data_IF_690794500373
#
_entry.id   IF_690794500373
#
_cell.length_a   1.000
_cell.length_b   1.000
_cell.length_c   1.000
_cell.angle_alpha   90.00
_cell.angle_beta   90.00
_cell.angle_gamma   90.00
#
_symmetry.space_group_name_H-M   'P 1'
#
loop_
_entity.id
_entity.type
_entity.pdbx_description
1 polymer ?
#
# COMPACT_ATOMS: atom_id res chain seq x y z
N UNK A 1 39.10 37.97 13.03
CA UNK A 1 39.05 36.26 13.09
C UNK A 1 37.61 36.49 12.82
N UNK A 2 37.02 35.94 11.73
CA UNK A 2 35.67 35.78 10.96
C UNK A 2 34.78 34.90 12.04
N UNK A 3 33.77 34.99 12.10
CA UNK A 3 32.86 33.73 12.77
C UNK A 3 32.16 33.01 11.35
N UNK A 4 32.49 31.78 11.66
CA UNK A 4 32.65 30.79 10.89
C UNK A 4 30.91 30.46 11.12
N UNK A 5 30.56 30.91 9.35
CA UNK A 5 28.93 30.51 8.91
C UNK A 5 28.35 29.02 9.09
N UNK A 6 27.78 28.85 9.31
CA UNK A 6 26.58 27.50 9.34
C UNK A 6 26.04 27.25 7.84
N UNK A 7 26.17 25.68 7.14
CA UNK A 7 25.56 25.68 6.29
C UNK A 7 24.26 25.74 5.72
N UNK A 8 23.40 26.31 5.42
CA UNK A 8 21.92 26.04 5.03
C UNK A 8 21.25 24.56 4.38
N UNK A 9 20.65 24.60 5.42
CA UNK A 9 19.50 23.17 4.73
C UNK A 9 19.63 22.03 5.63
N UNK A 10 19.60 21.92 6.59
CA UNK A 10 19.50 20.88 7.21
C UNK A 10 18.16 20.33 7.85
N UNK A 11 16.96 19.81 7.33
CA UNK A 11 15.81 19.23 7.83
C UNK A 11 15.31 19.07 8.87
N UNK A 12 15.51 20.02 9.69
CA UNK A 12 14.90 19.47 11.24
C UNK A 12 13.55 18.73 11.21
N UNK A 13 14.02 17.47 12.14
CA UNK A 13 12.14 16.86 12.40
C UNK A 13 11.31 17.53 13.08
N UNK A 14 10.30 17.84 12.36
CA UNK A 14 9.02 18.77 13.43
C UNK A 14 9.16 20.21 12.29
N UNK A 15 9.83 20.70 11.31
CA UNK A 15 9.77 21.97 10.94
C UNK A 15 8.67 21.89 9.96
N UNK A 16 7.88 23.43 9.72
CA UNK A 16 7.20 23.43 8.61
C UNK A 16 6.45 23.23 7.59
N UNK A 17 7.74 22.51 7.11
CA UNK A 17 7.54 21.40 6.25
C UNK A 17 6.36 20.04 6.55
N UNK A 18 6.78 19.10 7.80
CA UNK A 18 6.34 18.50 8.50
C UNK A 18 5.22 18.64 8.81
N UNK A 19 4.50 20.01 9.66
CA UNK A 19 2.91 20.08 9.76
C UNK A 19 2.12 20.29 8.42
N UNK A 20 2.64 20.77 7.77
CA UNK A 20 1.80 21.21 6.17
C UNK A 20 1.94 19.78 5.33
N UNK A 21 2.64 18.67 5.83
CA UNK A 21 2.38 17.37 4.93
C UNK A 21 1.05 16.54 6.22
N UNK A 22 1.61 16.78 7.55
CA UNK A 22 0.40 15.87 8.45
C UNK A 22 -1.12 17.15 8.50
N UNK A 23 -1.10 18.18 8.34
CA UNK A 23 -2.58 18.73 8.18
C UNK A 23 -3.06 18.44 6.70
N UNK A 24 -2.44 17.93 5.77
CA UNK A 24 -2.76 17.58 4.15
C UNK A 24 -3.37 16.30 4.52
N UNK A 25 -2.44 15.56 4.56
CA UNK A 25 -2.19 14.23 4.70
C UNK A 25 -4.18 13.48 5.75
N UNK A 26 -4.05 14.57 6.91
CA UNK A 26 -4.91 14.30 7.93
C UNK A 26 -6.85 14.93 7.28
N UNK A 27 -6.58 15.92 6.15
CA UNK A 27 -7.46 16.37 5.54
C UNK A 27 -8.11 14.99 4.23
N UNK A 28 -7.01 14.57 3.82
CA UNK A 28 -7.49 13.46 2.83
C UNK A 28 -7.99 12.56 3.85
N UNK A 29 -7.48 11.89 4.69
CA UNK A 29 -8.56 10.61 5.35
C UNK A 29 -9.65 11.02 5.55
N UNK A 30 -9.83 12.57 6.46
CA UNK A 30 -10.97 12.85 7.12
C UNK A 30 -12.17 12.59 5.27
N UNK A 31 -12.03 13.43 4.62
CA UNK A 31 -12.41 13.32 2.98
C UNK A 31 -12.67 12.05 2.75
N UNK A 32 -11.82 11.46 2.88
CA UNK A 32 -12.26 9.74 1.98
C UNK A 32 -12.62 9.68 2.96
N UNK A 33 -12.96 9.56 4.67
CA UNK A 33 -13.92 8.57 5.44
C UNK A 33 -15.90 9.04 5.21
N UNK A 34 -15.28 10.63 5.12
CA UNK A 34 -16.60 11.15 4.66
C UNK A 34 -17.49 10.78 3.26
N UNK A 35 -16.87 11.02 2.49
CA UNK A 35 -17.28 11.24 0.38
C UNK A 35 -16.58 10.02 -0.38
N UNK A 36 -15.64 9.39 0.22
CA UNK A 36 -15.17 7.74 -0.85
C UNK A 36 -13.75 8.77 -1.21
N UNK A 37 -13.22 8.18 -2.48
CA UNK A 37 -12.40 8.27 -3.09
C UNK A 37 -13.09 9.60 -4.10
N UNK A 38 -14.27 9.04 -4.90
CA UNK A 38 -14.99 10.31 -5.63
C UNK A 38 -15.31 10.87 -5.22
N UNK A 39 -15.20 11.86 -4.15
CA UNK A 39 -15.49 13.23 -3.47
C UNK A 39 -14.07 13.53 -3.48
N UNK A 40 -13.29 12.98 -3.51
CA UNK A 40 -11.90 13.89 -3.36
C UNK A 40 -11.31 14.76 -4.47
N UNK A 41 -10.80 15.85 -4.35
CA UNK A 41 -10.56 17.10 -4.65
C UNK A 41 -9.57 18.05 -4.25
N UNK A 42 -8.75 18.42 -5.12
CA UNK A 42 -7.53 19.34 -4.05
C UNK A 42 -8.31 20.46 -3.47
N UNK A 43 -9.19 21.02 -3.98
CA UNK A 43 -9.84 22.33 -3.87
C UNK A 43 -10.20 21.54 -2.13
N UNK A 44 -11.22 20.55 -1.93
CA UNK A 44 -11.60 20.57 -0.64
C UNK A 44 -10.21 20.22 0.32
N UNK A 45 -8.99 18.89 -0.22
CA UNK A 45 -8.66 19.32 0.62
C UNK A 45 -7.67 20.43 0.98
N UNK A 46 -7.36 21.38 0.00
CA UNK A 46 -7.12 23.00 0.25
C UNK A 46 -7.95 23.61 1.71
N UNK A 47 -9.18 23.60 1.46
CA UNK A 47 -9.79 24.07 2.34
C UNK A 47 -10.05 22.86 3.47
N UNK A 48 -10.00 22.44 4.00
CA UNK A 48 -9.81 21.60 4.90
C UNK A 48 -8.63 21.86 5.73
N UNK A 49 -7.57 21.23 4.65
CA UNK A 49 -6.36 21.59 5.47
C UNK A 49 -5.13 22.77 5.46
N UNK A 50 -6.23 23.78 5.62
CA UNK A 50 -6.13 25.59 5.32
C UNK A 50 -4.60 25.53 4.42
N UNK A 51 -4.16 24.51 3.53
CA UNK A 51 -3.11 24.81 2.49
C UNK A 51 -2.94 25.16 1.57
N UNK A 52 -2.92 26.68 1.18
CA UNK A 52 -2.96 26.75 -0.25
C UNK A 52 -3.24 26.04 -1.35
N UNK A 53 -4.06 26.04 -2.35
CA UNK A 53 -3.96 24.80 -3.42
C UNK A 53 -3.31 25.45 -4.23
N UNK A 54 -2.65 26.19 -4.80
CA UNK A 54 -1.13 26.43 -5.37
C UNK A 54 0.35 25.41 -4.65
N UNK A 55 0.30 25.37 -3.55
CA UNK A 55 0.86 24.83 -2.64
C UNK A 55 0.71 23.01 -3.07
N UNK A 56 -0.56 22.87 -3.26
CA UNK A 56 -1.02 21.34 -2.63
C UNK A 56 -0.21 20.90 -4.07
N UNK A 57 -0.85 21.38 -5.72
CA UNK A 57 -0.44 21.10 -6.63
C UNK A 57 0.66 21.09 -6.98
N UNK A 58 1.53 21.86 -6.45
CA UNK A 58 3.43 22.08 -6.59
C UNK A 58 4.00 21.07 -5.91
N UNK A 59 3.48 20.39 -5.02
CA UNK A 59 3.98 19.09 -4.13
C UNK A 59 3.59 18.15 -4.09
N UNK A 60 2.04 17.77 -4.72
CA UNK A 60 1.77 16.64 -4.56
C UNK A 60 1.27 16.26 -5.99
N UNK A 61 1.13 17.50 -6.73
CA UNK A 61 0.51 17.34 -8.52
C UNK A 61 -0.99 16.91 -8.77
N UNK A 62 -1.58 15.78 -7.85
CA UNK A 62 -2.64 15.35 -7.86
C UNK A 62 -3.47 14.71 -6.22
N UNK A 63 -4.57 14.56 -6.28
CA UNK A 63 -4.75 14.13 -5.35
C UNK A 63 -4.97 12.17 -5.22
N UNK A 64 -4.57 11.62 -6.36
CA UNK A 64 -3.83 9.98 -6.17
C UNK A 64 -2.00 10.11 -5.61
N UNK A 65 -1.70 11.05 -6.00
CA UNK A 65 -0.47 11.40 -4.95
C UNK A 65 -0.65 11.22 -3.80
N UNK A 66 -1.25 11.93 -3.15
CA UNK A 66 -1.88 12.13 -1.76
C UNK A 66 -2.48 10.69 -1.37
N UNK A 67 -3.06 10.49 -1.94
CA UNK A 67 -3.85 8.77 -1.46
C UNK A 67 -2.68 7.80 -1.35
N UNK A 68 -2.03 7.60 -2.53
CA UNK A 68 -0.53 6.60 -2.49
C UNK A 68 0.71 7.41 -1.06
N UNK A 69 0.84 8.59 -1.12
CA UNK A 69 1.19 9.18 0.53
C UNK A 69 1.16 8.91 2.31
N UNK A 70 -0.17 8.88 1.48
CA UNK A 70 -1.48 8.77 3.12
C UNK A 70 -1.33 7.36 3.43
N UNK A 71 -1.29 6.48 2.24
CA UNK A 71 -1.57 5.10 2.68
C UNK A 71 0.11 4.40 2.60
N UNK A 72 1.11 5.13 2.63
CA UNK A 72 2.57 4.64 2.36
C UNK A 72 2.46 5.12 3.78
N UNK A 73 2.25 6.38 4.24
CA UNK A 73 2.75 6.93 5.87
C UNK A 73 1.83 6.09 6.81
N UNK A 74 0.70 5.58 6.50
CA UNK A 74 0.08 4.56 7.31
C UNK A 74 0.83 3.15 7.88
N UNK A 75 1.34 2.74 6.55
CA UNK A 75 1.99 1.37 5.95
C UNK A 75 3.27 1.54 7.41
N UNK A 76 3.84 2.76 7.38
CA UNK A 76 5.29 2.93 8.05
C UNK A 76 5.20 2.17 9.57
N UNK A 77 3.77 2.43 10.44
CA UNK A 77 3.28 1.58 11.57
C UNK A 77 3.46 0.84 11.30
N UNK A 78 4.52 -0.50 10.54
CA UNK A 78 4.44 -1.90 10.48
C UNK A 78 5.77 -2.35 10.41
N UNK A 79 6.52 -1.97 10.74
CA UNK A 79 8.14 -2.18 10.44
C UNK A 79 8.58 -3.82 10.00
N UNK A 80 9.33 -4.15 9.37
CA UNK A 80 9.64 -5.45 8.83
C UNK A 80 10.61 -6.14 10.30
N UNK A 81 10.25 -6.84 10.53
CA UNK A 81 11.01 -8.06 11.54
C UNK A 81 12.24 -8.41 10.77
N UNK A 82 13.25 -8.63 11.72
CA UNK A 82 14.71 -9.35 11.56
C UNK A 82 15.05 -10.19 13.03
N UNK A 83 14.72 -10.92 12.89
CA UNK A 83 14.99 -11.78 13.92
C UNK A 83 15.98 -13.05 13.58
N UNK A 84 16.51 -12.68 12.47
CA UNK A 84 17.39 -14.13 11.67
C UNK A 84 16.55 -15.41 11.49
N UNK A 85 15.55 -15.17 11.60
CA UNK A 85 14.88 -16.19 11.33
C UNK A 85 13.24 -16.08 10.34
N UNK A 86 12.85 -16.25 9.05
CA UNK A 86 12.28 -16.08 8.07
C UNK A 86 10.70 -16.87 8.76
N UNK A 87 10.39 -17.86 9.43
CA UNK A 87 9.31 -18.51 9.78
C UNK A 87 8.74 -17.33 11.30
N UNK A 88 9.44 -17.21 12.05
CA UNK A 88 9.55 -16.00 13.01
C UNK A 88 9.48 -15.06 12.83
N UNK A 89 10.06 -14.13 11.62
CA UNK A 89 9.73 -12.87 10.96
C UNK A 89 8.09 -12.74 10.25
N UNK A 90 8.05 -14.16 9.20
CA UNK A 90 6.26 -13.81 8.79
C UNK A 90 5.52 -13.93 9.74
N UNK A 91 5.49 -14.86 10.89
CA UNK A 91 4.64 -14.34 12.18
C UNK A 91 4.30 -13.48 13.08
N UNK A 92 5.78 -12.47 13.19
CA UNK A 92 5.76 -11.18 13.56
C UNK A 92 4.88 -10.45 12.92
N UNK A 93 5.37 -10.56 11.60
CA UNK A 93 4.79 -9.60 10.43
C UNK A 93 3.40 -10.01 10.21
N UNK A 94 3.01 -11.11 10.35
CA UNK A 94 1.48 -11.53 10.36
C UNK A 94 0.88 -11.05 11.46
N UNK A 95 1.44 -10.65 12.48
CA UNK A 95 0.55 -10.01 13.80
C UNK A 95 0.57 -9.06 14.06
N UNK A 96 2.04 -7.89 13.00
CA UNK A 96 1.76 -6.55 13.14
C UNK A 96 0.28 -6.38 11.80
N UNK A 97 1.22 -6.96 10.80
CA UNK A 97 -0.42 -6.78 9.86
C UNK A 97 -2.20 -6.96 10.88
N UNK A 98 -2.14 -7.82 11.36
CA UNK A 98 -3.40 -8.07 12.32
C UNK A 98 -3.64 -6.88 12.92
N UNK A 99 -2.58 -6.93 13.98
CA UNK A 99 -3.10 -5.27 14.70
C UNK A 99 -3.03 -4.13 14.18
N UNK A 100 -2.38 -3.79 13.29
CA UNK A 100 -2.67 -2.72 12.33
C UNK A 100 -3.84 -2.45 11.45
N UNK A 101 -4.62 -3.74 11.45
CA UNK A 101 -5.97 -3.69 10.62
C UNK A 101 -7.02 -3.58 11.82
N UNK A 102 -6.64 -3.48 13.41
CA UNK A 102 -7.39 -3.71 14.33
C UNK A 102 -7.94 -2.33 14.14
N UNK A 103 -7.43 -1.42 13.87
CA UNK A 103 -7.65 0.45 14.33
C UNK A 103 -8.64 0.41 13.18
N UNK A 104 -10.27 0.89 13.46
CA UNK A 104 -11.14 1.42 12.38
C UNK A 104 -10.58 2.27 11.53
N UNK A 105 -10.01 3.25 11.50
CA UNK A 105 -9.29 4.37 10.48
C UNK A 105 -8.70 3.83 9.30
N UNK A 106 -7.76 2.57 9.91
CA UNK A 106 -6.73 1.78 8.82
C UNK A 106 -7.98 0.77 7.88
N UNK A 107 -8.71 0.44 8.60
CA UNK A 107 -9.51 -0.47 7.89
C UNK A 107 -10.47 0.18 6.69
N UNK A 108 -11.40 1.48 7.28
CA UNK A 108 -11.90 2.16 6.50
C UNK A 108 -10.88 2.49 5.31
N UNK A 109 -9.55 3.05 5.54
CA UNK A 109 -9.35 3.70 4.22
C UNK A 109 -8.70 2.62 3.38
N UNK A 110 -8.41 1.39 3.57
CA UNK A 110 -8.07 0.10 2.54
C UNK A 110 -9.41 0.02 1.86
N UNK A 111 -11.17 0.13 3.00
CA UNK A 111 -12.29 -0.50 1.93
C UNK A 111 -12.54 0.63 0.88
N UNK A 112 -11.52 1.95 1.44
CA UNK A 112 -12.31 2.94 0.55
C UNK A 112 -11.42 3.14 -0.91
N UNK A 113 -10.22 2.74 -0.61
CA UNK A 113 -9.58 3.01 -1.62
C UNK A 113 -9.94 1.60 -2.66
N UNK A 114 -9.81 0.55 -2.28
CA UNK A 114 -10.07 -0.57 -3.28
C UNK A 114 -11.35 -0.47 -3.50
N UNK A 115 -12.21 -0.40 -2.99
CA UNK A 115 -13.61 -0.05 -3.62
C UNK A 115 -13.96 0.84 -4.88
N UNK A 116 -13.29 2.07 -4.88
CA UNK A 116 -12.52 2.73 -5.66
C UNK A 116 -12.12 2.51 -6.85
N UNK A 117 -11.00 1.26 -6.82
CA UNK A 117 -9.93 0.74 -7.50
C UNK A 117 -10.71 0.27 -9.03
N UNK A 118 -12.71 -0.59 -8.55
CA UNK A 118 -13.52 -0.87 -9.26
C UNK A 118 -14.19 -0.74 -10.29
N UNK A 119 -13.91 0.96 -10.49
CA UNK A 119 -14.52 2.10 -11.28
C UNK A 119 -13.59 2.82 -11.65
N UNK A 120 -13.19 3.59 -10.65
CA UNK A 120 -12.20 4.51 -10.67
C UNK A 120 -10.82 4.21 -11.47
N UNK A 121 -10.18 4.41 -12.96
CA UNK A 121 -9.12 3.92 -13.59
C UNK A 121 -7.51 4.35 -12.40
N UNK A 122 -7.91 5.53 -12.23
CA UNK A 122 -6.73 5.95 -11.21
C UNK A 122 -6.58 5.95 -9.82
N UNK A 123 -7.77 5.10 -9.30
CA UNK A 123 -7.75 4.51 -8.10
C UNK A 123 -7.04 3.10 -7.74
N UNK A 124 -7.33 2.48 -9.32
CA UNK A 124 -6.65 1.21 -9.60
C UNK A 124 -5.30 1.29 -9.38
N UNK A 125 -4.60 1.93 -10.74
CA UNK A 125 -3.79 2.75 -10.53
C UNK A 125 -2.69 2.99 -8.98
N UNK A 126 -3.28 3.68 -8.13
CA UNK A 126 -2.72 4.05 -6.42
C UNK A 126 -2.60 2.50 -6.15
N UNK A 127 -3.60 1.68 -6.64
CA UNK A 127 -3.72 0.52 -5.48
C UNK A 127 -2.66 -0.25 -5.59
N UNK A 128 -2.53 -0.43 -6.86
CA UNK A 128 -2.10 -1.30 -7.78
C UNK A 128 -0.12 -0.99 -7.14
N UNK A 129 0.08 0.34 -7.66
CA UNK A 129 1.42 0.86 -7.18
C UNK A 129 1.89 1.04 -5.73
N UNK A 130 0.65 1.13 -4.87
CA UNK A 130 0.85 1.50 -3.70
C UNK A 130 1.23 -0.64 -2.87
N UNK A 131 0.11 -1.71 -3.63
CA UNK A 131 0.45 -2.73 -3.48
C UNK A 131 1.96 -3.55 -3.66
N UNK A 132 2.51 -2.85 -5.09
CA UNK A 132 3.68 -3.29 -5.80
C UNK A 132 4.88 -3.16 -4.81
N UNK A 133 5.00 -1.78 -4.27
CA UNK A 133 5.81 -1.28 -3.67
C UNK A 133 6.17 -1.77 -2.23
N UNK A 134 5.19 -1.87 -1.71
CA UNK A 134 4.37 -2.76 -0.48
C UNK A 134 5.15 -4.11 -0.78
N UNK A 135 5.06 -4.60 -1.20
CA UNK A 135 5.52 -6.08 -1.89
C UNK A 135 6.80 -6.30 -1.52
N UNK A 136 7.26 -5.11 -2.74
CA UNK A 136 9.05 -5.10 -2.90
C UNK A 136 9.74 -5.15 -1.59
N UNK A 137 9.10 -4.50 -0.39
CA UNK A 137 9.98 -3.86 0.49
C UNK A 137 10.11 -5.18 1.50
N UNK A 138 8.82 -5.49 1.25
CA UNK A 138 8.51 -6.84 2.66
C UNK A 138 9.01 -7.94 2.14
N UNK A 139 9.36 -8.23 0.89
CA UNK A 139 9.15 -9.39 0.05
C UNK A 139 11.32 -9.51 0.69
N UNK A 140 11.87 -7.98 1.02
CA UNK A 140 12.98 -8.28 1.57
C UNK A 140 13.35 -9.48 2.64
N UNK A 141 12.67 -9.82 4.00
CA UNK A 141 12.23 -11.00 4.31
C UNK A 141 12.34 -11.92 3.97
N UNK A 142 12.01 -12.73 2.84
CA UNK A 142 12.05 -13.98 2.07
C UNK A 142 13.44 -13.67 1.76
N UNK A 143 13.79 -12.98 0.67
CA UNK A 143 15.54 -12.41 0.15
C UNK A 143 16.42 -13.37 1.32
N UNK A 144 16.04 -12.24 2.61
CA UNK A 144 17.21 -12.66 3.87
C UNK A 144 17.15 -14.27 4.22
N UNK A 145 16.03 -15.01 4.10
CA UNK A 145 15.42 -16.44 4.23
C UNK A 145 16.47 -17.68 3.31
N UNK A 146 16.52 -16.69 2.06
CA UNK A 146 16.62 -17.33 1.11
C UNK A 146 18.61 -17.62 1.27
N UNK A 147 19.00 -16.17 1.58
CA UNK A 147 20.41 -16.00 1.91
C UNK A 147 21.11 -16.95 2.68
N UNK A 148 19.99 -17.20 3.94
CA UNK A 148 20.39 -18.03 5.25
C UNK A 148 19.72 -19.43 4.81
N UNK A 149 19.68 -20.07 3.44
CA UNK A 149 19.35 -21.19 2.65
C UNK A 149 17.66 -22.19 3.71
N UNK A 150 16.95 -21.16 4.05
CA UNK A 150 16.00 -21.20 5.02
C UNK A 150 15.09 -21.69 4.16
N UNK A 151 14.81 -21.56 2.64
CA UNK A 151 13.53 -21.92 1.54
C UNK A 151 14.44 -21.95 0.39
N UNK A 152 13.89 -22.44 -0.76
CA UNK A 152 14.26 -23.21 -2.03
C UNK A 152 14.76 -21.45 -2.53
N UNK A 153 15.93 -21.48 -3.22
CA UNK A 153 16.77 -20.62 -3.74
C UNK A 153 15.78 -19.42 -4.83
N UNK A 154 15.16 -20.55 -5.16
CA UNK A 154 13.49 -19.85 -6.59
C UNK A 154 12.71 -19.73 -6.21
N UNK A 155 12.10 -19.36 -4.54
CA UNK A 155 11.15 -18.70 -4.19
C UNK A 155 11.19 -17.84 -4.59
N UNK A 156 9.86 -17.12 -5.03
CA UNK A 156 9.71 -15.65 -5.30
C UNK A 156 8.91 -14.90 -4.13
N UNK A 157 9.43 -13.73 -3.65
CA UNK A 157 9.78 -12.89 -2.94
C UNK A 157 8.28 -12.39 -2.31
N UNK A 158 7.96 -11.81 -3.44
CA UNK A 158 6.58 -11.37 -3.56
C UNK A 158 5.09 -12.26 -3.55
N UNK A 159 5.19 -13.33 -4.00
CA UNK A 159 3.90 -14.24 -4.01
C UNK A 159 3.93 -15.09 -2.45
N UNK A 160 5.04 -15.13 -1.99
CA UNK A 160 5.13 -15.19 -0.77
C UNK A 160 4.50 -14.21 0.59
N UNK A 161 4.88 -12.94 0.13
CA UNK A 161 4.08 -11.84 0.79
C UNK A 161 2.77 -11.60 0.59
N UNK A 162 2.60 -11.66 -0.61
CA UNK A 162 0.98 -11.30 -1.02
C UNK A 162 0.36 -12.60 -0.64
N UNK A 163 0.36 -14.12 -0.45
CA UNK A 163 -0.21 -14.85 0.22
C UNK A 163 0.13 -14.65 1.97
N UNK A 164 0.80 -13.97 2.35
CA UNK A 164 0.80 -13.21 3.55
C UNK A 164 -0.06 -12.32 4.18
N UNK A 165 -0.48 -11.41 3.15
CA UNK A 165 -1.58 -10.21 3.41
C UNK A 165 -2.52 -10.76 3.04
N UNK A 166 -2.98 -11.49 2.17
CA UNK A 166 -4.68 -12.06 1.03
C UNK A 166 -5.59 -12.19 2.29
N UNK A 167 -4.86 -13.21 3.35
CA UNK A 167 -6.16 -13.40 4.11
C UNK A 167 -6.74 -12.24 4.73
N UNK A 168 -5.62 -11.56 5.19
CA UNK A 168 -6.58 -9.98 6.09
C UNK A 168 -7.03 -9.62 4.61
N UNK A 169 -7.17 -9.12 3.92
CA UNK A 169 -8.06 -8.19 3.09
C UNK A 169 -9.21 -9.09 2.83
N UNK A 170 -9.13 -10.64 2.54
CA UNK A 170 -10.10 -11.07 2.09
C UNK A 170 -11.40 -11.14 3.39
N UNK A 171 -10.45 -10.67 4.89
CA UNK A 171 -11.46 -10.59 5.70
C UNK A 171 -12.43 -9.52 5.78
N UNK A 172 -11.24 -8.42 5.75
CA UNK A 172 -11.77 -7.14 5.90
C UNK A 172 -12.65 -6.58 5.05
N UNK A 173 -12.48 -6.99 3.81
CA UNK A 173 -13.22 -7.03 2.57
C UNK A 173 -14.02 -7.36 1.88
N UNK A 174 -14.33 -8.75 2.08
CA UNK A 174 -15.31 -10.07 1.70
C UNK A 174 -16.59 -10.31 2.61
N UNK A 175 -15.47 -10.66 3.45
CA UNK A 175 -16.13 -11.37 4.69
C UNK A 175 -16.37 -10.76 5.72
N UNK A 176 -16.18 -9.31 6.10
CA UNK A 176 -16.41 -8.18 6.94
C UNK A 176 -16.33 -8.60 8.70
N UNK A 177 -15.29 -10.10 8.62
CA UNK A 177 -15.10 -10.11 10.12
C UNK A 177 -14.04 -9.43 10.84
N UNK A 178 -13.68 -9.98 12.50
CA UNK A 178 -12.96 -9.59 12.67
C UNK A 178 -11.15 -9.80 12.43
N UNK A 179 -10.59 -9.46 12.41
CA UNK A 179 -8.93 -9.59 12.07
C UNK A 179 -8.64 -9.39 13.39
N UNK A 180 -8.13 -11.05 13.92
CA UNK A 180 -7.58 -11.50 15.21
C UNK A 180 -6.73 -12.35 15.28
N UNK A 181 -6.21 -12.88 16.70
CA UNK A 181 -4.60 -13.22 16.38
C UNK A 181 -4.54 -14.75 15.91
N UNK A 182 -5.30 -15.06 15.40
CA UNK A 182 -5.86 -16.97 15.32
C UNK A 182 -5.50 -16.67 13.96
N UNK A 183 -6.30 -15.79 13.06
CA UNK A 183 -6.44 -15.58 11.57
C UNK A 183 -4.69 -15.13 11.55
N UNK A 184 -3.72 -14.46 12.05
CA UNK A 184 -2.05 -14.31 11.88
C UNK A 184 -1.77 -15.54 11.95
N UNK A 185 -1.95 -16.14 13.26
CA UNK A 185 -0.81 -17.41 13.38
C UNK A 185 -1.33 -18.30 12.08
N UNK A 186 -2.85 -18.64 12.07
CA UNK A 186 -2.91 -19.61 10.90
C UNK A 186 -2.18 -19.47 9.75
N UNK A 187 -2.43 -17.86 9.13
CA UNK A 187 -1.56 -17.65 7.86
C UNK A 187 -0.36 -17.07 7.70
N UNK A 188 0.65 -17.06 9.09
CA UNK A 188 2.12 -17.27 9.16
C UNK A 188 2.01 -18.95 9.05
N UNK A 189 1.30 -19.50 9.84
CA UNK A 189 1.96 -21.08 9.66
C UNK A 189 1.31 -21.66 8.55
N UNK A 190 0.72 -21.79 7.08
CA UNK A 190 0.04 -22.07 6.46
C UNK A 190 1.03 -21.46 5.19
N UNK A 191 1.39 -20.15 5.20
CA UNK A 191 2.62 -19.26 4.43
C UNK A 191 3.76 -20.04 4.48
N UNK A 192 4.62 -20.47 5.84
CA UNK A 192 5.55 -20.88 5.94
C UNK A 192 5.74 -22.27 5.19
N UNK A 193 4.35 -23.42 5.42
CA UNK A 193 4.34 -24.14 5.16
C UNK A 193 4.15 -24.61 3.58
N UNK A 194 3.23 -23.63 3.08
CA UNK A 194 3.87 -23.57 1.75
C UNK A 194 4.88 -23.19 0.53
N UNK A 195 5.45 -21.87 1.57
CA UNK A 195 6.74 -21.35 0.80
C UNK A 195 7.58 -22.99 0.99
N UNK A 196 8.24 -23.82 2.48
CA UNK A 196 8.78 -24.58 2.38
C UNK A 196 8.32 -25.96 1.22
N UNK A 197 7.21 -26.42 0.85
CA UNK A 197 6.68 -27.26 0.08
C UNK A 197 6.98 -26.52 -1.59
N UNK A 198 7.51 -25.42 -1.90
CA UNK A 198 8.10 -24.55 -2.99
C UNK A 198 6.79 -24.29 -3.32
N UNK A 199 5.70 -24.04 -3.16
CA UNK A 199 4.24 -23.58 -3.61
C UNK A 199 4.53 -22.34 -4.09
N UNK A 200 5.19 -21.56 -3.55
CA UNK A 200 6.03 -19.52 -4.30
C UNK A 200 7.00 -19.85 -5.26
N UNK A 201 7.93 -20.23 -6.24
CA UNK A 201 8.92 -20.61 -6.87
C UNK A 201 8.01 -19.80 -8.30
N UNK A 202 9.41 -18.79 -8.77
CA UNK A 202 9.33 -18.39 -9.99
C UNK A 202 9.36 -19.53 -11.14
N UNK A 203 8.00 -19.40 -11.40
CA UNK A 203 7.91 -20.72 -12.73
C UNK A 203 6.58 -21.42 -12.20
N UNK A 204 5.97 -21.04 -10.74
CA UNK A 204 4.85 -22.27 -10.85
C UNK A 204 3.50 -21.54 -11.13
N UNK A 205 3.45 -20.35 -11.31
CA UNK A 205 2.47 -19.22 -11.82
C UNK A 205 2.45 -19.52 -13.51
N UNK A 206 0.86 -19.95 -13.51
CA UNK A 206 0.42 -19.85 -15.42
C UNK A 206 -0.18 -18.12 -14.92
N UNK A 207 0.50 -17.84 -16.26
CA UNK A 207 0.21 -16.18 -15.97
C UNK A 207 -0.88 -15.84 -15.87
N UNK A 208 -1.79 -15.10 -14.76
CA UNK A 208 -2.89 -15.07 -15.35
C UNK A 208 -2.89 -13.89 -16.37
N UNK A 209 -3.64 -14.33 -16.89
CA UNK A 209 -3.91 -13.54 -18.62
C UNK A 209 -5.04 -12.71 -17.89
N UNK A 210 -4.26 -11.04 -18.13
CA UNK A 210 -4.76 -9.34 -17.79
C UNK A 210 -5.53 -10.01 -18.99
N UNK A 211 -6.78 -9.22 -18.52
CA UNK A 211 -8.06 -8.83 -19.17
C UNK A 211 -7.40 -8.25 -20.50
N UNK A 212 -7.54 -8.50 -21.98
CA UNK A 212 -7.77 -7.94 -22.95
C UNK A 212 -8.47 -6.18 -22.44
N UNK A 213 -7.86 -4.83 -22.60
CA UNK A 213 -8.70 -4.35 -22.88
C UNK A 213 -9.32 -4.44 -24.65
N UNK A 214 -10.41 -3.76 -23.88
CA UNK A 214 -11.47 -3.96 -25.37
C UNK A 214 -10.75 -2.96 -26.47
N UNK A 215 -10.47 -3.08 -27.15
CA UNK A 215 -10.41 -1.97 -28.40
C UNK A 215 -12.23 -1.76 -28.79
N UNK A 216 -11.94 -0.17 -28.46
CA UNK A 216 -13.23 0.43 -29.12
C UNK A 216 -13.27 0.54 -30.50
N UNK A 217 -13.89 -0.02 -31.58
CA UNK A 217 -14.76 0.07 -32.88
C UNK A 217 -14.45 1.34 -32.80
N UNK A 218 -13.53 2.15 -33.85
CA UNK A 218 -14.15 3.36 -35.01
C UNK A 218 -15.34 3.13 -35.60
N UNK A 219 -16.35 3.98 -35.12
CA UNK A 219 -18.14 3.61 -36.13
C UNK A 219 -17.22 4.46 -37.26
N UNK A 220 -17.32 3.74 -38.23
CA UNK A 220 -16.93 4.68 -39.57
C UNK A 220 -18.64 5.27 -39.87
N UNK A 221 -18.43 7.07 -39.97
CA UNK A 221 -19.12 7.94 -40.44
C UNK A 221 -19.00 7.46 -41.73
N UNK A 222 -19.96 6.90 -42.57
CA UNK A 222 -20.26 6.80 -43.85
C UNK A 222 -21.27 7.88 -44.58
N UNK A 223 -20.97 9.21 -44.59
CA UNK A 223 -21.20 9.98 -45.38
C UNK A 223 -21.16 9.49 -46.90
N UNK A 224 -22.61 9.90 -47.60
CA UNK A 224 -22.64 10.07 -48.90
C UNK A 224 -23.66 10.72 -49.42
N UNK A 225 -23.61 11.53 -49.68
CA UNK A 225 -24.95 12.31 -50.79
C UNK A 225 -25.29 11.12 -51.90
#
# INVERSE_FOLDING_TARGET
MTPAQQPPGETRPGGRTARTRAAVLDAVEAELSEGGFAALSMERIAQRSGIHLATLYRRWRSVEGLVCELLTEASTGIPLPDTGSLPEDLRLLARRIGTFYTAAPMRRLVEAVVSSAARIPRADTVLADFFHDRLQVAGGLVRRGIERGEVPPDTDPEAVMSALGAPFYYRILIARGPVDADLAESTATAVWAATLAGAYRVGGATPVVGRATPVVGRQRTDRTD
#
